data_IF_697317419857
#
_entry.id   IF_697317419857
#
_cell.length_a   1.000
_cell.length_b   1.000
_cell.length_c   1.000
_cell.angle_alpha   90.00
_cell.angle_beta   90.00
_cell.angle_gamma   90.00
#
_symmetry.space_group_name_H-M   'P 1'
#
loop_
_entity.id
_entity.type
_entity.pdbx_description
1 polymer ?
#
# COMPACT_ATOMS: atom_id res chain seq x y z
N UNK A 1 28.34 -9.90 34.39
CA UNK A 1 26.90 -9.86 33.43
C UNK A 1 26.28 -11.66 33.97
N UNK A 2 25.04 -11.02 34.25
CA UNK A 2 24.31 -12.10 34.55
C UNK A 2 23.50 -11.76 36.09
N UNK A 3 23.23 -10.76 36.70
CA UNK A 3 22.32 -10.20 37.36
C UNK A 3 22.04 -9.05 37.63
N UNK A 4 21.38 -8.17 36.66
CA UNK A 4 21.22 -7.30 35.83
C UNK A 4 19.44 -6.94 35.60
N UNK A 5 18.95 -8.75 35.11
CA UNK A 5 17.58 -7.76 34.08
C UNK A 5 16.46 -8.99 34.98
N UNK A 6 16.71 -8.62 36.23
CA UNK A 6 15.61 -9.57 36.73
C UNK A 6 14.58 -8.71 38.00
N UNK A 7 15.09 -7.03 38.25
CA UNK A 7 14.13 -6.20 39.31
C UNK A 7 13.26 -5.26 38.70
N UNK A 8 11.89 -5.47 39.21
CA UNK A 8 11.11 -4.67 38.84
C UNK A 8 11.13 -3.19 38.24
N UNK A 9 12.22 -2.76 38.96
CA UNK A 9 12.57 -1.46 38.71
C UNK A 9 13.26 -0.91 37.27
N UNK A 10 13.71 -2.41 36.41
CA UNK A 10 14.21 -1.94 35.31
C UNK A 10 13.25 -2.08 34.16
N UNK A 11 12.16 -2.34 34.52
CA UNK A 11 11.10 -2.41 33.34
C UNK A 11 10.60 -0.96 33.68
N UNK A 12 10.65 -0.19 34.46
CA UNK A 12 10.10 1.18 35.16
C UNK A 12 10.33 1.88 34.30
N UNK A 13 11.62 2.10 33.17
CA UNK A 13 12.23 3.42 32.66
C UNK A 13 12.07 3.51 31.00
N UNK A 14 11.26 1.99 30.68
CA UNK A 14 10.52 1.87 29.30
C UNK A 14 9.18 2.82 29.16
N UNK A 15 8.78 2.82 30.12
CA UNK A 15 6.98 3.17 30.14
C UNK A 15 7.22 4.73 30.80
N UNK A 16 7.97 5.40 30.23
CA UNK A 16 7.84 7.29 30.53
C UNK A 16 8.52 7.75 29.53
N UNK A 17 8.75 7.13 28.93
CA UNK A 17 9.19 8.35 27.08
C UNK A 17 8.31 7.96 26.06
N UNK A 18 7.33 7.86 26.07
CA UNK A 18 6.33 7.99 24.71
C UNK A 18 5.49 9.46 25.51
N UNK A 19 6.49 11.07 26.11
CA UNK A 19 5.50 12.19 26.47
C UNK A 19 6.37 13.00 26.67
N UNK A 20 6.86 14.43 24.96
CA UNK A 20 7.45 14.92 24.93
C UNK A 20 8.88 14.93 24.08
N UNK A 21 8.91 14.64 22.74
CA UNK A 21 10.03 15.60 22.14
C UNK A 21 9.79 16.12 20.92
N UNK A 22 8.72 16.52 20.69
CA UNK A 22 8.28 17.60 19.94
C UNK A 22 9.11 18.69 19.72
N UNK A 23 10.45 19.48 19.38
CA UNK A 23 10.77 20.64 19.47
C UNK A 23 12.12 20.31 18.22
N UNK A 24 11.68 21.01 16.89
CA UNK A 24 12.56 21.21 16.20
C UNK A 24 13.23 20.46 15.21
N UNK A 25 12.99 20.09 13.84
CA UNK A 25 13.19 20.55 12.26
C UNK A 25 12.27 20.28 11.57
N UNK A 26 11.96 21.21 10.94
CA UNK A 26 10.78 21.12 9.80
C UNK A 26 11.14 20.64 8.89
N UNK A 27 10.36 19.15 8.08
CA UNK A 27 9.78 19.16 7.06
C UNK A 27 8.59 17.57 7.04
N UNK A 28 7.27 17.85 7.12
CA UNK A 28 6.60 16.90 6.64
C UNK A 28 6.17 15.87 8.22
N UNK A 29 4.88 16.84 8.56
CA UNK A 29 3.97 16.07 9.60
C UNK A 29 3.69 14.60 8.59
N UNK A 30 4.38 13.72 9.17
CA UNK A 30 3.33 12.39 9.18
C UNK A 30 2.28 12.36 10.13
N UNK A 31 0.78 12.36 9.64
CA UNK A 31 0.13 12.01 10.51
C UNK A 31 0.24 10.54 11.31
N UNK A 32 1.18 10.58 12.53
CA UNK A 32 1.20 9.09 13.59
C UNK A 32 -0.47 8.91 14.22
N UNK A 33 -1.09 8.01 13.20
CA UNK A 33 -2.51 7.11 14.02
C UNK A 33 -1.72 6.25 14.65
N UNK A 34 -1.75 6.33 15.67
CA UNK A 34 -1.25 5.62 16.35
C UNK A 34 -1.68 4.17 17.63
N UNK A 35 -3.63 4.50 17.41
CA UNK A 35 -4.02 3.35 17.83
C UNK A 35 -4.96 2.72 16.95
N UNK A 36 -5.31 1.80 18.26
CA UNK A 36 -5.74 0.15 17.30
C UNK A 36 -7.06 0.36 16.63
N UNK A 37 -6.93 -0.53 15.47
CA UNK A 37 -8.41 -0.22 14.38
C UNK A 37 -9.48 -1.20 15.35
N UNK A 38 -9.30 -2.31 16.26
CA UNK A 38 -10.09 -2.71 16.57
C UNK A 38 -10.50 -2.38 18.25
N UNK A 39 -10.41 -1.65 18.65
CA UNK A 39 -10.14 -1.11 20.14
C UNK A 39 -10.49 0.38 20.36
N UNK A 40 -10.36 1.19 18.97
CA UNK A 40 -10.53 2.60 18.81
C UNK A 40 -11.68 2.49 18.23
N UNK A 41 -12.61 1.52 17.44
CA UNK A 41 -13.85 1.64 16.65
C UNK A 41 -15.36 1.04 18.30
N UNK A 42 -15.24 2.56 18.63
CA UNK A 42 -16.22 2.32 19.96
C UNK A 42 -17.67 1.53 18.65
N UNK A 43 -18.36 0.92 18.20
CA UNK A 43 -19.33 0.56 17.82
C UNK A 43 -20.48 0.15 18.99
N UNK A 44 -20.20 -0.19 19.83
CA UNK A 44 -20.91 -0.24 21.44
C UNK A 44 -21.84 0.56 21.56
N UNK A 45 -21.55 1.89 21.07
CA UNK A 45 -22.06 3.31 21.47
C UNK A 45 -23.38 3.07 20.31
N UNK A 46 -23.18 2.62 19.24
CA UNK A 46 -24.65 2.92 18.64
C UNK A 46 -26.02 2.15 18.74
N UNK A 47 -25.48 1.23 20.01
CA UNK A 47 -26.28 0.10 20.67
C UNK A 47 -26.72 0.42 22.51
N UNK A 48 -26.39 1.35 22.80
CA UNK A 48 -26.49 1.62 24.49
C UNK A 48 -28.27 1.43 24.35
N UNK A 49 -28.72 1.45 23.85
CA UNK A 49 -30.15 1.64 23.71
C UNK A 49 -30.81 0.36 23.55
N UNK A 50 -29.93 -0.97 23.52
CA UNK A 50 -30.19 -2.40 23.61
C UNK A 50 -30.10 -2.46 25.10
N UNK A 51 -30.67 -2.80 26.20
CA UNK A 51 -30.13 -2.87 27.41
C UNK A 51 -29.11 -4.43 27.51
N UNK A 52 -29.12 -5.54 26.87
CA UNK A 52 -27.56 -5.94 27.03
C UNK A 52 -26.28 -5.66 26.70
N UNK A 53 -26.26 -4.60 26.22
CA UNK A 53 -24.96 -4.00 25.57
C UNK A 53 -24.73 -2.97 26.77
N UNK A 54 -25.75 -2.16 27.23
CA UNK A 54 -25.70 -1.17 28.24
C UNK A 54 -25.15 -2.37 29.60
N UNK A 55 -25.90 -3.25 29.80
CA UNK A 55 -25.12 -4.33 30.56
C UNK A 55 -23.92 -4.83 30.56
N UNK A 56 -23.15 -4.83 28.80
CA UNK A 56 -21.99 -5.51 28.96
C UNK A 56 -20.71 -4.15 29.06
N UNK A 57 -21.27 -3.23 29.29
CA UNK A 57 -20.61 -2.03 29.06
C UNK A 57 -20.33 -2.04 30.58
N UNK A 58 -20.90 -1.64 31.14
CA UNK A 58 -21.17 -1.31 32.54
C UNK A 58 -20.51 -2.71 33.70
N UNK A 59 -21.16 -4.33 33.64
CA UNK A 59 -20.95 -5.28 34.34
C UNK A 59 -19.93 -6.36 33.77
N UNK A 60 -19.20 -6.21 32.68
CA UNK A 60 -18.22 -7.21 31.90
C UNK A 60 -18.87 -7.78 31.53
N UNK A 61 -18.38 -9.09 31.45
CA UNK A 61 -19.36 -10.60 31.15
C UNK A 61 -19.52 -11.56 31.95
N UNK A 62 -20.76 -10.81 32.39
CA UNK A 62 -21.50 -11.87 33.31
C UNK A 62 -21.95 -13.36 32.44
N UNK A 63 -22.85 -13.76 33.26
CA UNK A 63 -23.35 -14.96 32.82
C UNK A 63 -24.47 -14.39 31.65
N UNK A 64 -25.37 -13.58 32.27
CA UNK A 64 -26.37 -13.04 31.67
C UNK A 64 -25.66 -12.31 30.38
N UNK A 65 -24.70 -11.76 29.98
CA UNK A 65 -23.90 -11.66 28.57
C UNK A 65 -23.52 -12.90 27.93
N UNK A 66 -22.67 -13.36 28.82
CA UNK A 66 -22.39 -14.60 27.97
C UNK A 66 -23.58 -15.82 27.32
N UNK A 67 -24.67 -16.04 27.80
CA UNK A 67 -25.78 -16.62 27.70
C UNK A 67 -26.47 -15.61 26.86
N UNK A 68 -26.86 -14.49 26.70
CA UNK A 68 -26.84 -14.17 25.11
C UNK A 68 -25.90 -13.92 24.10
N UNK A 69 -24.68 -13.90 24.20
CA UNK A 69 -23.53 -14.40 23.52
C UNK A 69 -23.92 -15.42 22.34
N UNK A 70 -24.51 -16.33 23.38
CA UNK A 70 -24.03 -18.30 23.26
C UNK A 70 -25.79 -18.59 22.33
N UNK A 71 -26.68 -17.02 22.50
CA UNK A 71 -27.84 -17.80 21.83
C UNK A 71 -28.09 -17.31 20.55
N UNK A 72 -28.48 -18.43 19.33
CA UNK A 72 -28.36 -18.07 18.19
C UNK A 72 -29.14 -17.57 17.52
N UNK A 73 -30.54 -16.85 18.40
CA UNK A 73 -31.97 -16.00 17.87
C UNK A 73 -31.26 -14.79 18.18
N UNK A 74 -30.45 -14.65 18.93
CA UNK A 74 -29.81 -13.05 19.29
C UNK A 74 -29.25 -12.63 17.90
N UNK A 75 -29.53 -11.46 17.24
CA UNK A 75 -29.03 -10.67 15.82
C UNK A 75 -27.87 -10.92 16.67
N UNK A 76 -26.83 -10.88 15.40
CA UNK A 76 -25.21 -10.84 15.15
C UNK A 76 -24.75 -9.59 15.65
N UNK A 77 -25.19 -8.38 14.86
CA UNK A 77 -24.39 -7.18 15.15
C UNK A 77 -24.86 -6.26 16.94
N UNK A 78 -25.88 -7.04 17.36
CA UNK A 78 -25.66 -7.27 19.10
C UNK A 78 -25.22 -7.75 19.05
N UNK A 79 -24.77 -8.75 19.00
CA UNK A 79 -23.51 -9.55 19.54
C UNK A 79 -22.05 -9.04 19.35
N UNK A 80 -21.61 -8.03 18.41
CA UNK A 80 -20.57 -7.81 18.04
C UNK A 80 -20.81 -6.53 19.19
N UNK A 81 -21.79 -5.66 18.98
CA UNK A 81 -21.97 -4.27 20.13
C UNK A 81 -21.33 -5.05 21.32
N UNK A 82 -22.19 -6.00 21.60
CA UNK A 82 -21.82 -6.82 23.18
C UNK A 82 -20.66 -6.99 23.49
N UNK A 83 -20.13 -7.64 22.60
CA UNK A 83 -18.72 -8.05 22.82
C UNK A 83 -16.98 -6.68 22.79
N UNK A 84 -17.74 -5.55 21.93
CA UNK A 84 -17.21 -4.42 21.80
C UNK A 84 -16.95 -3.68 23.13
N UNK A 85 -17.97 -3.22 23.50
CA UNK A 85 -18.74 -2.99 24.84
C UNK A 85 -17.82 -3.48 26.18
N UNK A 86 -17.30 -4.79 26.30
CA UNK A 86 -16.79 -5.37 27.45
C UNK A 86 -15.35 -4.48 27.51
N UNK A 87 -14.93 -4.47 26.84
CA UNK A 87 -13.55 -3.67 25.76
C UNK A 87 -13.55 -2.43 25.91
N UNK A 88 -15.01 -1.58 26.51
CA UNK A 88 -15.36 0.11 26.51
C UNK A 88 -13.74 0.61 27.61
N UNK A 89 -13.56 -0.07 28.93
CA UNK A 89 -12.60 0.51 29.54
C UNK A 89 -10.82 0.55 28.58
N UNK A 90 -10.43 1.61 28.56
CA UNK A 90 -9.18 1.37 27.84
C UNK A 90 -7.86 1.27 28.92
N UNK A 91 -8.13 1.45 29.89
CA UNK A 91 -7.21 0.65 30.88
C UNK A 91 -6.23 -0.41 30.50
N UNK A 92 -5.30 -0.50 30.53
CA UNK A 92 -4.49 -1.88 30.23
C UNK A 92 -4.52 -3.35 30.80
N UNK A 93 -4.93 -4.12 30.75
CA UNK A 93 -5.48 -4.80 31.45
C UNK A 93 -5.12 -6.45 30.63
N UNK A 94 -4.29 -7.43 30.86
CA UNK A 94 -4.19 -8.87 30.60
C UNK A 94 -5.92 -8.80 30.77
N UNK A 95 -6.46 -9.44 29.42
CA UNK A 95 -8.41 -9.73 29.39
C UNK A 95 -8.07 -11.33 28.64
N UNK A 96 -9.24 -12.14 29.00
CA UNK A 96 -8.94 -13.42 28.99
C UNK A 96 -10.50 -13.55 28.33
N UNK A 97 -11.33 -12.27 28.00
CA UNK A 97 -12.93 -12.66 27.78
C UNK A 97 -13.23 -14.32 27.29
N UNK A 98 -12.34 -14.36 25.84
CA UNK A 98 -12.24 -15.66 25.12
C UNK A 98 -12.66 -17.58 25.71
N UNK A 99 -11.48 -16.98 26.79
CA UNK A 99 -11.44 -17.76 27.55
C UNK A 99 -12.53 -18.15 28.60
N UNK A 100 -12.61 -16.92 29.28
CA UNK A 100 -14.03 -16.72 30.41
C UNK A 100 -15.39 -17.07 30.06
N UNK A 101 -15.69 -16.81 28.66
CA UNK A 101 -16.65 -16.80 27.86
C UNK A 101 -17.52 -18.44 27.77
N UNK A 102 -15.54 -19.24 26.98
CA UNK A 102 -15.73 -20.64 26.70
C UNK A 102 -16.23 -21.48 27.73
N UNK A 103 -15.56 -21.09 28.65
CA UNK A 103 -15.77 -21.78 30.60
C UNK A 103 -16.97 -21.44 31.06
N UNK A 104 -17.84 -20.10 30.80
CA UNK A 104 -19.16 -20.07 31.12
C UNK A 104 -20.12 -21.15 30.10
N UNK A 105 -20.11 -20.85 28.52
CA UNK A 105 -20.76 -21.73 27.80
C UNK A 105 -20.57 -22.74 27.26
N UNK A 106 -19.20 -23.54 27.10
CA UNK A 106 -19.33 -25.02 26.98
C UNK A 106 -18.17 -25.74 28.21
N UNK A 107 -17.99 -25.13 29.32
CA UNK A 107 -17.37 -25.72 30.36
C UNK A 107 -16.07 -25.90 30.02
N UNK A 108 -15.69 -25.85 29.11
CA UNK A 108 -14.28 -25.61 28.46
C UNK A 108 -13.42 -24.53 27.77
N UNK A 109 -11.89 -25.14 28.27
CA UNK A 109 -10.91 -24.18 27.53
C UNK A 109 -11.03 -23.49 26.14
N UNK A 110 -11.13 -22.22 25.44
CA UNK A 110 -10.90 -21.82 23.79
C UNK A 110 -10.08 -22.94 23.22
N UNK A 111 -8.59 -23.69 23.83
CA UNK A 111 -8.02 -24.49 23.54
C UNK A 111 -8.41 -25.85 23.30
N UNK A 112 -9.41 -26.50 23.55
CA UNK A 112 -10.40 -27.14 23.58
C UNK A 112 -11.23 -27.45 23.40
N UNK A 113 -11.65 -26.42 22.17
CA UNK A 113 -13.34 -26.37 21.27
C UNK A 113 -12.71 -26.70 19.91
N UNK A 114 -13.48 -27.58 19.65
CA UNK A 114 -13.27 -28.39 18.20
C UNK A 114 -14.05 -27.47 17.43
N UNK A 115 -13.58 -26.54 16.23
CA UNK A 115 -14.32 -25.65 15.58
C UNK A 115 -14.96 -25.68 14.50
N UNK A 116 -15.15 -27.04 14.28
CA UNK A 116 -15.50 -27.75 12.63
C UNK A 116 -16.82 -28.30 14.01
N UNK A 117 -17.08 -28.12 15.01
CA UNK A 117 -18.47 -28.76 15.41
C UNK A 117 -18.89 -27.22 16.14
N UNK A 118 -18.76 -26.31 15.76
CA UNK A 118 -19.23 -24.48 16.33
C UNK A 118 -20.17 -24.09 15.19
N UNK A 119 -21.40 -23.61 14.70
CA UNK A 119 -21.96 -22.45 14.38
C UNK A 119 -21.24 -21.34 14.05
N UNK A 120 -21.74 -21.25 12.73
CA UNK A 120 -20.97 -19.75 12.11
C UNK A 120 -20.86 -18.49 12.98
N UNK A 121 -21.61 -18.21 13.89
CA UNK A 121 -22.05 -17.11 14.85
C UNK A 121 -21.03 -17.38 16.39
N UNK A 122 -21.47 -18.93 16.79
CA UNK A 122 -20.16 -19.22 17.97
C UNK A 122 -18.84 -19.02 17.32
N UNK A 123 -18.31 -19.01 16.20
CA UNK A 123 -17.03 -19.31 15.95
C UNK A 123 -17.06 -17.62 15.62
N UNK A 124 -17.70 -16.53 15.35
CA UNK A 124 -17.54 -15.02 15.04
C UNK A 124 -17.65 -14.76 16.54
N UNK A 125 -18.51 -15.47 17.51
CA UNK A 125 -18.52 -14.73 18.95
C UNK A 125 -16.66 -14.95 19.56
N UNK A 126 -16.17 -16.04 19.69
CA UNK A 126 -14.82 -16.36 19.73
C UNK A 126 -13.88 -15.82 19.40
N UNK A 127 -14.10 -16.18 18.01
CA UNK A 127 -13.11 -15.31 17.33
C UNK A 127 -13.06 -14.01 17.56
N UNK A 128 -13.70 -13.20 17.72
CA UNK A 128 -14.07 -11.34 18.25
C UNK A 128 -13.28 -11.12 19.44
N UNK A 129 -13.86 -11.98 20.27
CA UNK A 129 -12.65 -12.10 21.87
C UNK A 129 -11.78 -12.03 22.22
N UNK A 130 -11.41 -13.40 20.84
CA UNK A 130 -9.66 -13.60 20.78
C UNK A 130 -8.83 -12.43 20.21
N UNK A 131 -9.26 -11.73 19.24
CA UNK A 131 -8.99 -11.06 18.29
C UNK A 131 -8.72 -9.45 19.50
N UNK A 132 -9.81 -9.16 20.25
CA UNK A 132 -9.90 -7.90 21.43
C UNK A 132 -8.59 -8.14 22.41
N UNK A 133 -9.47 -9.80 23.47
CA UNK A 133 -8.39 -10.18 23.76
C UNK A 133 -6.72 -9.28 23.70
N UNK A 134 -6.60 -9.97 22.63
CA UNK A 134 -4.45 -9.80 22.14
C UNK A 134 -4.85 -9.01 20.89
N UNK A 135 -5.33 -7.85 21.06
CA UNK A 135 -5.33 -6.99 19.95
C UNK A 135 -4.11 -6.96 19.57
N UNK A 136 -2.94 -6.66 20.16
CA UNK A 136 -1.46 -6.26 19.45
C UNK A 136 -0.51 -7.33 18.64
N UNK A 137 -1.41 -8.77 19.12
CA UNK A 137 -1.04 -9.98 18.06
C UNK A 137 -2.24 -10.26 18.01
N UNK A 138 -3.20 -10.62 17.40
CA UNK A 138 -4.21 -10.82 16.82
C UNK A 138 -4.48 -11.78 16.79
N UNK A 139 -5.09 -12.91 16.93
CA UNK A 139 -5.17 -14.63 16.62
C UNK A 139 -6.99 -13.97 15.81
N UNK A 140 -6.26 -13.71 14.28
CA UNK A 140 -7.64 -14.02 13.59
C UNK A 140 -8.40 -15.47 12.63
N UNK A 141 -7.76 -16.03 13.48
CA UNK A 141 -8.25 -17.61 12.70
C UNK A 141 -10.00 -18.06 12.64
N UNK A 142 -10.00 -17.60 14.01
CA UNK A 142 -11.82 -17.64 14.15
C UNK A 142 -12.48 -16.73 13.14
N UNK A 143 -12.45 -15.40 13.52
CA UNK A 143 -13.21 -14.76 12.86
C UNK A 143 -13.09 -14.72 11.15
N UNK A 144 -11.92 -15.17 10.54
CA UNK A 144 -11.89 -15.31 9.54
C UNK A 144 -12.46 -16.34 8.94
N UNK A 145 -12.79 -18.35 9.83
CA UNK A 145 -13.46 -18.61 9.47
C UNK A 145 -15.05 -18.42 9.73
N UNK A 146 -15.58 -17.85 10.51
CA UNK A 146 -16.56 -17.26 10.86
C UNK A 146 -17.39 -16.28 9.23
N UNK A 147 -16.46 -15.70 8.76
CA UNK A 147 -16.62 -14.82 7.69
C UNK A 147 -17.04 -15.56 6.56
N UNK A 148 -15.97 -16.90 6.74
CA UNK A 148 -16.19 -17.93 5.37
C UNK A 148 -17.56 -18.61 5.01
N UNK A 149 -17.90 -18.72 6.58
CA UNK A 149 -19.34 -19.39 7.19
C UNK A 149 -20.43 -18.21 6.83
N UNK A 150 -20.39 -17.07 6.98
CA UNK A 150 -21.22 -16.14 6.58
C UNK A 150 -20.74 -14.85 5.30
N UNK A 151 -20.36 -15.64 4.51
CA UNK A 151 -19.93 -14.52 3.67
C UNK A 151 -20.50 -13.28 3.12
N UNK A 152 -21.94 -13.36 3.28
CA UNK A 152 -22.93 -12.15 2.82
C UNK A 152 -23.46 -10.64 3.97
N UNK A 153 -22.86 -11.26 5.33
CA UNK A 153 -23.17 -10.50 6.89
C UNK A 153 -21.82 -9.32 6.32
N UNK A 154 -22.50 -8.34 6.54
CA UNK A 154 -21.86 -7.09 6.46
C UNK A 154 -21.21 -7.07 8.02
N UNK A 155 -22.15 -7.25 9.34
CA UNK A 155 -21.49 -7.25 10.25
C UNK A 155 -20.20 -7.82 10.67
N UNK A 156 -19.72 -9.55 10.13
CA UNK A 156 -19.08 -9.90 9.95
C UNK A 156 -17.88 -9.54 9.15
N UNK A 157 -18.25 -9.33 7.45
CA UNK A 157 -17.08 -8.68 7.19
C UNK A 157 -16.37 -6.90 7.67
N UNK A 158 -17.18 -6.43 8.59
CA UNK A 158 -16.51 -5.22 8.86
C UNK A 158 -15.71 -5.54 10.18
N UNK A 159 -16.13 -6.62 10.90
CA UNK A 159 -15.24 -6.96 12.27
C UNK A 159 -14.31 -7.72 11.69
N UNK A 160 -14.16 -8.93 10.70
CA UNK A 160 -12.78 -9.36 10.65
C UNK A 160 -12.20 -8.11 9.61
N UNK A 161 -12.24 -7.11 9.14
CA UNK A 161 -11.87 -6.05 8.24
C UNK A 161 -10.80 -5.58 9.50
N UNK A 162 -11.90 -5.31 10.57
CA UNK A 162 -10.97 -4.71 11.58
C UNK A 162 -9.76 -5.24 11.91
N UNK A 163 -10.23 -6.97 12.18
CA UNK A 163 -9.35 -7.55 12.97
C UNK A 163 -7.96 -7.81 11.88
N UNK A 164 -8.29 -7.47 10.61
CA UNK A 164 -7.27 -7.87 9.55
C UNK A 164 -6.06 -6.67 9.34
N UNK A 165 -7.29 -5.20 9.42
CA UNK A 165 -6.19 -3.68 9.53
C UNK A 165 -5.50 -4.04 11.01
N UNK A 166 -5.79 -4.63 11.97
CA UNK A 166 -4.79 -4.32 13.19
C UNK A 166 -3.58 -5.10 13.01
N UNK A 167 -3.50 -6.48 12.26
CA UNK A 167 -2.03 -7.02 11.72
C UNK A 167 -1.72 -6.22 10.47
N UNK A 168 -2.36 -5.72 9.93
CA UNK A 168 -1.99 -4.36 9.01
C UNK A 168 -2.41 -3.20 9.34
N UNK A 169 -1.62 -2.32 9.65
CA UNK A 169 -2.46 -0.95 10.00
C UNK A 169 -2.36 0.07 9.09
N UNK A 170 -1.17 -0.10 8.57
CA UNK A 170 -0.53 0.34 6.77
C UNK A 170 -1.94 0.53 5.68
N UNK A 171 -2.26 -0.77 5.55
CA UNK A 171 -3.70 -0.87 4.89
C UNK A 171 -4.98 -0.94 5.42
N UNK A 172 -5.46 -0.39 6.55
CA UNK A 172 -6.61 -0.09 7.63
C UNK A 172 -7.69 0.45 6.61
N UNK A 173 -7.85 1.53 5.35
CA UNK A 173 -8.16 1.98 5.11
C UNK A 173 -9.05 1.46 3.80
N UNK A 174 -7.45 0.74 3.33
CA UNK A 174 -8.18 -0.53 1.84
C UNK A 174 -8.85 -1.64 2.31
N UNK A 175 -8.49 -2.06 3.55
CA UNK A 175 -9.13 -3.60 4.06
C UNK A 175 -10.72 -3.00 4.37
N UNK A 176 -11.11 -2.33 5.06
CA UNK A 176 -11.85 -1.35 5.27
C UNK A 176 -12.99 -1.08 4.25
N UNK A 177 -12.43 -0.55 3.50
CA UNK A 177 -13.21 0.44 2.33
C UNK A 177 -13.34 -0.46 1.09
N UNK A 178 -12.86 -1.66 0.66
CA UNK A 178 -13.67 -2.97 0.42
C UNK A 178 -14.83 -3.27 0.79
N UNK A 179 -15.28 -3.83 1.71
CA UNK A 179 -16.19 -4.19 2.55
C UNK A 179 -17.16 -3.39 2.75
N UNK A 180 -16.97 -1.50 2.50
CA UNK A 180 -18.03 -0.52 3.12
C UNK A 180 -18.50 -0.37 1.30
N UNK A 181 -17.95 -0.60 0.26
CA UNK A 181 -18.14 -0.04 -1.17
C UNK A 181 -18.81 -2.19 -1.60
N UNK A 182 -18.53 -3.04 -0.70
CA UNK A 182 -19.52 -3.95 -1.47
C UNK A 182 -21.06 -4.17 -1.26
N UNK A 183 -21.86 -3.55 -2.55
CA UNK A 183 -23.01 -3.66 -2.64
C UNK A 183 -23.70 -4.53 -2.15
N UNK A 184 -23.22 -6.19 -2.36
CA UNK A 184 -23.26 -7.23 -2.32
C UNK A 184 -23.93 -8.14 -0.46
N UNK A 185 -23.25 -7.12 0.33
CA UNK A 185 -23.56 -7.74 1.53
C UNK A 185 -24.81 -7.36 2.15
N UNK A 186 -25.40 -8.17 3.19
CA UNK A 186 -26.47 -7.58 3.59
C UNK A 186 -26.28 -6.54 4.88
N UNK A 187 -26.95 -5.57 4.64
CA UNK A 187 -26.59 -4.47 5.50
C UNK A 187 -27.19 -5.11 7.64
N UNK A 188 -26.41 -5.81 7.55
CA UNK A 188 -27.12 -6.13 8.47
C UNK A 188 -26.67 -5.88 10.29
N UNK A 189 -26.14 -4.65 10.10
CA UNK A 189 -25.51 -3.59 11.26
C UNK A 189 -26.01 -2.53 11.23
N UNK A 190 -26.08 -1.84 11.78
CA UNK A 190 -26.16 -0.58 12.26
C UNK A 190 -26.02 0.46 11.56
N UNK A 191 -26.49 1.25 10.58
CA UNK A 191 -25.32 2.28 9.78
C UNK A 191 -24.96 3.38 10.60
N UNK A 192 -24.93 4.05 11.91
CA UNK A 192 -24.61 4.27 13.15
C UNK A 192 -23.34 3.41 13.29
N UNK A 193 -23.10 2.40 13.56
CA UNK A 193 -22.07 1.56 13.86
C UNK A 193 -20.85 1.56 12.73
N UNK A 194 -21.82 1.62 11.44
CA UNK A 194 -20.83 1.81 10.08
C UNK A 194 -19.91 2.70 10.31
N UNK A 195 -21.01 3.97 10.48
CA UNK A 195 -20.56 5.52 10.86
C UNK A 195 -19.12 5.42 11.84
N UNK A 196 -19.56 5.10 12.96
CA UNK A 196 -18.42 4.91 13.48
C UNK A 196 -17.02 4.55 13.21
N UNK A 197 -17.11 3.06 12.63
CA UNK A 197 -16.23 2.56 11.54
C UNK A 197 -15.57 3.29 10.88
N UNK A 198 -16.18 3.74 9.85
CA UNK A 198 -15.60 4.51 9.02
C UNK A 198 -14.91 5.89 8.88
N UNK A 199 -15.97 6.42 10.23
CA UNK A 199 -14.66 7.77 10.85
C UNK A 199 -13.38 7.44 11.22
N UNK A 200 -13.29 6.36 12.01
CA UNK A 200 -11.82 5.86 12.48
C UNK A 200 -11.37 5.48 11.09
N UNK A 201 -11.80 4.54 10.54
CA UNK A 201 -11.33 4.04 9.54
C UNK A 201 -10.31 4.99 8.78
N UNK A 202 -11.22 6.06 8.33
CA UNK A 202 -10.73 7.17 7.52
C UNK A 202 -9.36 7.57 7.92
N UNK A 203 -9.10 7.84 9.13
CA UNK A 203 -7.95 8.70 9.81
C UNK A 203 -6.75 7.55 8.94
N UNK A 204 -6.87 6.63 8.82
CA UNK A 204 -5.78 5.77 7.73
C UNK A 204 -5.34 6.23 6.80
N UNK A 205 -6.46 7.33 6.02
CA UNK A 205 -6.31 7.59 4.56
C UNK A 205 -5.32 8.09 4.09
N UNK A 206 -4.57 7.81 2.60
CA UNK A 206 -3.57 8.38 2.29
C UNK A 206 -1.85 7.18 2.62
N UNK A 207 -2.55 6.47 3.27
CA UNK A 207 -1.79 5.27 3.60
C UNK A 207 -0.76 4.24 2.23
N UNK A 208 0.11 4.11 2.73
CA UNK A 208 1.02 3.25 1.50
C UNK A 208 -0.35 2.07 0.93
N UNK A 209 -0.70 1.59 1.46
CA UNK A 209 -1.38 0.19 0.56
C UNK A 209 -2.77 1.18 -0.12
N UNK A 210 -3.22 2.43 -0.18
CA UNK A 210 -3.88 3.10 -0.93
C UNK A 210 -3.14 3.78 -2.16
N UNK A 211 -1.88 3.39 -2.52
CA UNK A 211 -1.55 3.24 -3.21
C UNK A 211 -2.41 2.61 -4.57
N UNK A 212 -3.16 1.77 -3.73
CA UNK A 212 -3.61 0.45 -5.18
C UNK A 212 -4.60 0.61 -5.26
N UNK A 213 -5.44 1.44 -6.48
CA UNK A 213 -6.24 1.27 -7.29
C UNK A 213 -5.14 1.14 -8.82
N UNK A 214 -4.77 2.17 -8.51
CA UNK A 214 -4.22 3.07 -9.71
C UNK A 214 -2.57 2.74 -9.56
N UNK A 215 -2.07 3.10 -8.13
CA UNK A 215 -0.72 2.47 -8.10
C UNK A 215 0.28 1.59 -8.57
N UNK A 216 -0.05 0.17 -8.21
CA UNK A 216 0.30 -1.22 -8.99
C UNK A 216 0.03 -1.13 -10.26
N UNK A 217 -0.69 -0.48 -10.57
CA UNK A 217 -0.47 -0.78 -12.88
C UNK A 217 0.74 0.64 -13.12
N UNK A 218 0.65 1.98 -12.05
CA UNK A 218 1.03 2.77 -12.61
C UNK A 218 2.34 2.26 -12.24
N UNK A 219 2.75 1.61 -11.10
CA UNK A 219 4.32 1.29 -10.93
C UNK A 219 4.97 -0.11 -11.45
N UNK A 220 3.98 -0.66 -11.92
CA UNK A 220 4.42 -2.20 -12.65
C UNK A 220 4.43 -1.12 -14.19
N UNK A 221 3.87 -0.31 -14.57
CA UNK A 221 4.09 0.35 -15.97
C UNK A 221 5.18 1.57 -16.10
N UNK A 222 5.67 2.27 -14.86
CA UNK A 222 6.64 2.97 -14.79
C UNK A 222 8.23 2.06 -14.39
N UNK A 223 7.99 0.66 -13.79
CA UNK A 223 9.09 -0.09 -14.01
C UNK A 223 8.96 -0.97 -15.15
N UNK A 224 8.14 -1.52 -15.50
CA UNK A 224 8.02 -1.51 -16.99
C UNK A 224 8.87 -0.86 -18.21
N UNK A 225 8.29 0.44 -18.13
CA UNK A 225 8.79 1.64 -18.72
C UNK A 225 10.26 1.71 -18.60
N UNK A 226 11.26 2.04 -17.39
CA UNK A 226 12.40 1.47 -16.60
C UNK A 226 13.22 0.84 -17.10
N UNK A 227 12.54 -0.84 -17.04
CA UNK A 227 13.77 -1.55 -17.44
C UNK A 227 13.98 -1.91 -19.16
N UNK A 228 12.53 -1.68 -19.60
CA UNK A 228 12.67 -1.44 -21.37
C UNK A 228 13.47 -0.19 -21.88
N UNK A 229 13.05 0.63 -20.90
CA UNK A 229 13.43 2.21 -21.54
C UNK A 229 14.77 2.85 -21.63
N UNK A 230 14.82 3.84 -22.16
CA UNK A 230 16.08 4.95 -22.18
C UNK A 230 15.41 6.51 -21.99
N UNK A 231 15.85 7.03 -20.72
CA UNK A 231 15.25 7.85 -20.59
C UNK A 231 15.97 9.07 -20.49
N UNK A 232 16.25 10.23 -21.59
CA UNK A 232 16.78 11.51 -21.76
C UNK A 232 16.58 12.88 -20.85
N UNK A 233 16.86 13.62 -20.74
CA UNK A 233 16.06 15.18 -20.34
C UNK A 233 16.90 16.00 -21.52
N UNK A 234 16.15 16.56 -22.23
CA UNK A 234 17.17 17.94 -23.08
C UNK A 234 17.66 18.51 -22.32
N UNK A 235 19.07 18.92 -22.29
CA UNK A 235 20.00 20.11 -21.01
C UNK A 235 20.37 19.45 -20.30
N UNK A 236 20.36 17.87 -20.39
CA UNK A 236 20.62 17.48 -19.01
C UNK A 236 21.73 15.94 -19.13
N UNK A 237 22.98 15.74 -18.38
CA UNK A 237 23.55 14.48 -18.59
C UNK A 237 22.88 13.40 -17.96
N UNK A 238 22.50 13.14 -17.16
CA UNK A 238 21.93 12.05 -15.89
C UNK A 238 20.67 12.09 -16.44
N UNK A 239 20.97 10.03 -16.88
CA UNK A 239 19.86 9.74 -17.29
C UNK A 239 19.09 8.45 -16.74
N UNK A 240 18.34 7.40 -16.89
CA UNK A 240 17.87 6.38 -16.77
C UNK A 240 17.49 5.61 -17.95
N UNK A 241 18.84 4.64 -17.66
CA UNK A 241 19.18 3.68 -19.08
C UNK A 241 18.64 2.05 -18.51
N UNK A 242 17.54 1.63 -18.82
CA UNK A 242 16.93 0.11 -18.59
C UNK A 242 17.18 0.07 -16.52
N UNK A 243 16.70 1.10 -16.01
CA UNK A 243 16.05 0.84 -14.32
C UNK A 243 17.62 1.46 -13.86
N UNK A 244 18.91 1.68 -14.61
CA UNK A 244 19.81 2.15 -14.00
C UNK A 244 20.24 3.66 -14.08
N UNK A 245 20.16 4.78 -12.89
CA UNK A 245 21.10 6.15 -12.91
C UNK A 245 22.35 6.32 -13.50
N UNK A 246 22.53 6.75 -14.29
CA UNK A 246 23.66 6.96 -14.93
C UNK A 246 23.71 8.26 -15.61
N UNK A 247 24.97 8.14 -16.64
CA UNK A 247 25.15 9.55 -17.51
C UNK A 247 25.00 9.11 -18.72
N UNK A 248 25.32 9.77 -19.75
CA UNK A 248 25.29 9.81 -20.89
C UNK A 248 26.72 9.50 -21.44
N UNK A 249 27.48 9.94 -20.68
CA UNK A 249 29.25 10.11 -20.91
C UNK A 249 29.48 10.36 -19.92
N UNK A 250 30.34 9.36 -19.11
CA UNK A 250 31.30 8.66 -17.59
C UNK A 250 32.46 10.10 -17.65
N UNK A 251 33.14 10.44 -19.04
CA UNK A 251 34.32 10.91 -18.88
C UNK A 251 33.64 12.89 -19.19
N UNK A 252 33.10 12.76 -19.90
CA UNK A 252 32.32 14.31 -20.54
C UNK A 252 30.56 15.02 -20.05
N UNK A 253 30.52 15.09 -18.85
CA UNK A 253 29.54 15.84 -18.82
C UNK A 253 28.65 16.80 -19.29
N UNK A 254 29.16 17.33 -20.77
CA UNK A 254 28.32 18.06 -21.62
C UNK A 254 27.78 17.56 -22.94
N UNK A 255 28.21 16.25 -22.88
CA UNK A 255 27.22 15.48 -23.32
C UNK A 255 25.61 14.94 -23.21
N UNK A 256 25.00 16.21 -24.11
CA UNK A 256 23.32 16.59 -23.57
C UNK A 256 22.75 16.39 -24.28
N UNK A 257 21.32 15.98 -24.70
CA UNK A 257 20.60 15.74 -25.53
C UNK A 257 20.24 17.56 -25.71
N UNK A 258 19.74 17.74 -26.85
CA UNK A 258 20.09 19.83 -26.94
C UNK A 258 18.58 19.51 -28.28
N UNK A 259 18.29 20.91 -28.01
CA UNK A 259 17.41 21.49 -29.54
C UNK A 259 18.71 22.58 -30.16
N UNK A 260 17.99 21.90 -31.40
CA UNK A 260 18.95 22.64 -32.59
C UNK A 260 18.15 23.24 -33.70
N UNK A 261 17.82 24.25 -34.02
CA UNK A 261 16.64 24.72 -35.07
C UNK A 261 15.31 23.88 -35.54
N UNK A 262 14.78 23.94 -34.05
CA UNK A 262 13.26 23.39 -33.54
C UNK A 262 13.54 21.75 -33.59
N UNK A 263 14.75 20.57 -33.70
CA UNK A 263 15.04 19.31 -33.72
C UNK A 263 15.36 18.95 -32.33
N UNK A 264 15.07 17.95 -31.73
CA UNK A 264 15.81 17.24 -30.89
C UNK A 264 17.09 16.70 -31.39
N UNK A 265 18.22 17.05 -30.63
CA UNK A 265 19.46 16.31 -31.22
C UNK A 265 20.07 15.53 -29.80
N UNK A 266 20.13 14.21 -30.41
CA UNK A 266 20.77 12.94 -29.29
C UNK A 266 21.75 12.44 -29.68
N UNK A 267 22.12 11.95 -28.22
CA UNK A 267 23.89 11.33 -28.74
C UNK A 267 24.00 9.87 -28.93
N UNK A 268 23.54 9.74 -30.51
CA UNK A 268 23.39 8.46 -31.28
C UNK A 268 24.32 7.04 -30.40
N UNK A 269 25.52 7.21 -30.17
CA UNK A 269 26.60 5.94 -29.94
C UNK A 269 25.58 5.53 -28.62
N UNK A 270 25.48 6.72 -27.43
CA UNK A 270 24.84 5.89 -26.11
C UNK A 270 23.32 5.05 -26.42
N UNK A 271 22.73 5.72 -27.11
CA UNK A 271 21.17 4.88 -27.34
C UNK A 271 21.11 4.04 -27.97
N UNK A 272 22.23 3.89 -29.08
CA UNK A 272 22.67 2.48 -30.40
C UNK A 272 23.07 1.35 -29.03
N UNK A 273 24.11 1.67 -27.99
CA UNK A 273 24.50 0.78 -27.31
C UNK A 273 23.69 0.28 -26.47
N UNK A 274 22.96 0.38 -25.84
CA UNK A 274 21.63 0.60 -24.88
C UNK A 274 20.48 -0.25 -25.51
N UNK A 275 20.34 -0.26 -26.98
CA UNK A 275 19.27 -1.17 -27.53
C UNK A 275 20.42 -2.35 -28.29
N UNK A 276 21.69 -2.21 -27.92
CA UNK A 276 22.65 -3.35 -28.53
C UNK A 276 22.54 -3.28 -30.34
N UNK A 277 22.56 -1.67 -30.72
CA UNK A 277 22.51 -1.74 -32.09
C UNK A 277 24.54 -1.12 -32.78
N UNK A 278 25.18 -1.43 -33.64
CA UNK A 278 26.48 -1.02 -33.48
C UNK A 278 26.47 0.34 -34.73
N UNK A 279 27.10 1.04 -34.16
CA UNK A 279 27.21 2.24 -35.02
C UNK A 279 28.43 2.55 -35.71
N UNK A 280 28.61 3.04 -37.31
CA UNK A 280 29.70 3.64 -37.86
C UNK A 280 29.44 4.93 -38.13
N UNK A 281 30.37 6.21 -38.17
CA UNK A 281 30.20 7.47 -38.72
C UNK A 281 31.18 7.32 -39.69
N UNK A 282 30.88 8.44 -41.09
CA UNK A 282 31.67 9.25 -41.99
C UNK A 282 31.66 10.35 -41.60
N UNK A 283 32.41 10.76 -40.67
CA UNK A 283 32.74 12.35 -40.39
C UNK A 283 32.61 13.36 -41.68
N UNK A 284 33.31 12.83 -42.95
CA UNK A 284 33.48 13.67 -44.23
C UNK A 284 31.94 14.04 -44.66
N UNK A 285 31.61 12.89 -44.48
CA UNK A 285 29.75 13.04 -45.21
C UNK A 285 28.63 13.68 -44.01
N UNK A 286 28.90 13.83 -42.86
CA UNK A 286 28.32 13.55 -41.90
C UNK A 286 27.58 12.91 -41.46
N UNK A 287 27.43 11.37 -41.70
CA UNK A 287 26.41 10.49 -41.82
C UNK A 287 27.05 8.99 -40.78
N UNK A 288 25.83 8.89 -40.31
CA UNK A 288 25.58 7.76 -39.07
C UNK A 288 25.07 6.88 -39.99
N UNK A 289 25.65 5.34 -39.58
CA UNK A 289 25.37 4.18 -39.80
C UNK A 289 25.02 3.56 -38.82
N UNK A 290 23.65 3.14 -38.47
CA UNK A 290 23.30 2.32 -37.91
C UNK A 290 22.88 1.01 -38.48
N UNK A 291 23.65 -0.71 -37.82
CA UNK A 291 23.39 -1.96 -37.90
C UNK A 291 22.01 -2.33 -36.43
N UNK A 292 21.01 -2.63 -36.97
CA UNK A 292 20.48 -3.25 -36.21
C UNK A 292 19.48 -4.30 -36.36
N UNK A 293 19.45 -5.58 -35.84
CA UNK A 293 18.88 -6.74 -36.32
C UNK A 293 18.96 -6.88 -37.16
N UNK A 294 20.30 -6.93 -38.20
CA UNK A 294 20.85 -7.14 -39.28
C UNK A 294 20.22 -6.16 -40.38
N UNK A 295 19.43 -5.17 -40.54
CA UNK A 295 19.33 -3.78 -41.12
C UNK A 295 19.91 -2.64 -40.48
N UNK A 296 20.77 -2.59 -41.45
CA UNK A 296 21.48 -1.19 -42.07
C UNK A 296 20.72 -0.03 -42.43
N UNK A 297 20.31 1.23 -41.72
CA UNK A 297 20.30 2.36 -41.54
C UNK A 297 21.35 3.30 -41.66
N UNK A 298 21.18 4.41 -42.62
CA UNK A 298 22.33 5.21 -42.87
C UNK A 298 21.73 6.95 -42.32
N UNK A 299 22.20 7.74 -41.53
CA UNK A 299 21.25 8.77 -40.87
C UNK A 299 21.73 9.88 -41.64
N UNK A 300 21.71 10.77 -42.32
CA UNK A 300 22.16 11.85 -43.00
C UNK A 300 22.16 13.32 -42.28
N UNK A 301 23.39 14.22 -41.87
CA UNK A 301 23.01 14.95 -41.10
C UNK A 301 23.24 14.86 -39.56
N UNK A 302 24.64 13.77 -39.39
CA UNK A 302 24.60 13.77 -38.11
C UNK A 302 25.81 15.18 -37.70
N UNK A 303 25.67 15.39 -36.47
CA UNK A 303 26.38 16.92 -35.77
C UNK A 303 27.61 16.32 -35.08
N UNK A 304 28.40 16.70 -35.07
CA UNK A 304 30.03 16.29 -34.07
C UNK A 304 29.92 17.23 -33.12
N UNK A 305 29.44 17.54 -31.78
CA UNK A 305 29.78 18.35 -30.80
C UNK A 305 30.24 17.59 -29.49
N UNK A 306 31.00 18.55 -28.77
CA UNK A 306 31.90 17.37 -27.75
C UNK A 306 32.66 16.27 -28.37
N UNK A 307 33.28 16.29 -29.27
CA UNK A 307 33.77 14.56 -29.97
C UNK A 307 32.64 13.42 -29.71
N UNK A 308 31.27 13.80 -29.51
CA UNK A 308 30.54 12.86 -29.87
C UNK A 308 29.30 13.35 -31.04
N UNK A 309 28.66 11.90 -31.29
CA UNK A 309 28.17 11.96 -32.69
C UNK A 309 26.51 12.06 -32.12
N UNK A 310 25.90 13.32 -32.61
CA UNK A 310 24.32 13.41 -32.28
C UNK A 310 23.35 13.63 -33.61
N UNK A 311 22.31 13.11 -33.50
CA UNK A 311 21.42 12.81 -34.62
C UNK A 311 20.00 13.50 -34.47
N UNK A 312 19.34 13.67 -35.05
CA UNK A 312 17.63 13.94 -34.62
C UNK A 312 16.81 12.93 -34.32
N UNK A 313 16.36 12.78 -32.91
CA UNK A 313 15.93 12.22 -31.85
C UNK A 313 15.11 10.94 -32.61
N UNK A 314 14.38 11.74 -34.01
CA UNK A 314 13.49 10.49 -34.59
C UNK A 314 13.90 9.63 -35.76
N UNK A 315 15.13 10.29 -36.02
CA UNK A 315 15.98 9.72 -37.35
C UNK A 315 16.66 8.13 -36.52
N UNK A 316 17.05 8.37 -35.24
CA UNK A 316 17.98 7.65 -33.88
C UNK A 316 16.42 6.44 -33.86
N UNK A 317 15.79 6.79 -33.57
CA UNK A 317 14.48 5.92 -32.97
C UNK A 317 14.05 5.33 -34.48
N UNK A 318 14.18 5.85 -35.15
CA UNK A 318 13.20 5.19 -36.51
C UNK A 318 14.51 3.98 -36.67
N UNK A 319 15.83 4.34 -36.61
CA UNK A 319 17.00 3.79 -37.20
C UNK A 319 17.11 2.29 -36.34
N UNK A 320 17.06 2.50 -35.05
CA UNK A 320 16.53 1.42 -34.40
C UNK A 320 15.36 0.31 -34.22
N UNK A 321 14.18 1.02 -34.70
CA UNK A 321 12.59 0.17 -34.69
C UNK A 321 12.49 0.60 -33.57
N UNK A 322 12.24 1.62 -32.64
CA UNK A 322 11.95 1.52 -31.22
C UNK A 322 10.42 2.85 -31.23
N UNK A 323 10.41 2.52 -30.32
CA UNK A 323 9.15 3.73 -29.74
C UNK A 323 9.74 4.80 -28.70
N UNK A 324 9.18 6.19 -28.87
CA UNK A 324 9.44 7.14 -28.20
C UNK A 324 8.36 8.05 -27.73
N UNK A 325 8.35 8.90 -26.92
CA UNK A 325 7.66 9.47 -26.20
C UNK A 325 8.27 10.40 -26.04
N UNK A 326 7.62 12.12 -26.31
CA UNK A 326 8.43 12.94 -25.75
C UNK A 326 7.47 14.16 -24.93
N UNK A 327 8.29 14.92 -24.28
CA UNK A 327 7.48 15.23 -23.42
C UNK A 327 7.71 16.49 -22.42
N UNK A 328 7.56 18.42 -23.16
CA UNK A 328 8.93 19.09 -22.43
C UNK A 328 9.75 18.77 -22.14
N UNK A 329 10.66 18.08 -23.09
CA UNK A 329 11.82 18.40 -23.17
C UNK A 329 12.48 16.91 -22.31
N UNK A 330 11.53 16.13 -22.03
CA UNK A 330 11.54 13.98 -21.19
C UNK A 330 11.62 13.30 -22.42
N UNK A 331 12.63 12.54 -22.85
CA UNK A 331 12.65 11.86 -23.64
C UNK A 331 12.49 9.98 -23.41
N UNK A 332 11.28 9.82 -23.87
CA UNK A 332 11.25 8.12 -23.18
C UNK A 332 11.73 7.28 -24.24
N UNK A 333 12.93 6.20 -24.83
CA UNK A 333 12.63 5.69 -25.68
C UNK A 333 12.49 3.73 -25.44
N UNK A 334 11.26 3.30 -25.94
CA UNK A 334 11.05 2.20 -25.42
C UNK A 334 11.33 0.79 -26.49
N UNK A 335 11.28 -0.85 -26.26
CA UNK A 335 11.35 -1.40 -27.40
C UNK A 335 10.06 -1.50 -27.93
N UNK A 336 9.02 -1.85 -27.00
CA UNK A 336 7.90 -1.89 -27.36
C UNK A 336 6.04 -1.07 -27.06
N UNK A 337 7.11 -0.61 -25.33
CA UNK A 337 6.11 -0.34 -24.87
C UNK A 337 5.70 1.27 -25.63
N UNK A 338 4.00 1.55 -25.83
CA UNK A 338 3.46 2.82 -26.29
C UNK A 338 3.33 3.21 -25.24
N UNK A 339 3.88 4.86 -24.72
CA UNK A 339 3.42 5.98 -23.81
C UNK A 339 2.17 6.74 -24.38
N UNK A 340 0.87 6.97 -24.49
CA UNK A 340 -0.15 7.01 -24.73
C UNK A 340 0.08 8.35 -23.93
N UNK A 341 -0.26 9.74 -25.01
CA UNK A 341 -0.20 11.15 -24.12
C UNK A 341 -1.65 11.35 -23.22
N UNK A 342 -2.60 10.47 -23.93
CA UNK A 342 -4.01 11.06 -23.15
C UNK A 342 -4.31 10.07 -22.13
N UNK A 343 -3.85 8.87 -22.40
CA UNK A 343 -4.29 8.29 -21.09
C UNK A 343 -3.50 8.36 -19.52
N UNK A 344 -4.33 8.32 -18.90
CA UNK A 344 -3.89 9.09 -17.62
C UNK A 344 -3.14 8.57 -16.72
N UNK A 345 -3.15 6.82 -17.14
CA UNK A 345 -2.15 6.47 -16.53
C UNK A 345 -0.71 6.43 -17.11
N UNK A 346 -0.52 6.57 -18.11
CA UNK A 346 0.38 6.83 -19.13
C UNK A 346 1.12 8.28 -18.25
N UNK A 347 -0.19 8.92 -18.59
CA UNK A 347 1.11 10.29 -18.09
C UNK A 347 1.47 10.21 -16.64
N UNK A 348 0.43 9.61 -15.75
CA UNK A 348 0.92 9.50 -14.69
C UNK A 348 2.09 8.90 -14.07
N UNK A 349 2.39 7.79 -14.87
CA UNK A 349 4.02 6.83 -14.58
C UNK A 349 5.19 7.56 -15.60
N UNK A 350 5.03 8.60 -16.22
CA UNK A 350 5.43 9.61 -16.85
C UNK A 350 6.27 10.62 -16.00
N UNK A 351 4.92 11.12 -15.12
CA UNK A 351 5.35 12.54 -14.27
C UNK A 351 6.17 11.87 -13.07
N UNK A 352 6.13 10.14 -12.46
CA UNK A 352 6.75 9.40 -11.65
C UNK A 352 8.34 9.38 -12.37
N UNK A 353 8.81 9.11 -13.62
CA UNK A 353 9.54 8.97 -14.31
C UNK A 353 10.54 10.13 -13.87
N UNK A 354 9.45 11.42 -14.34
CA UNK A 354 10.45 12.37 -14.31
C UNK A 354 10.81 13.03 -12.86
N UNK A 355 10.30 12.90 -11.52
CA UNK A 355 10.08 12.87 -10.58
C UNK A 355 11.50 12.09 -10.32
N UNK A 356 11.76 10.96 -10.37
CA UNK A 356 12.63 10.43 -10.21
C UNK A 356 14.39 11.39 -10.68
N UNK A 357 13.90 11.94 -12.07
CA UNK A 357 14.88 12.31 -12.31
C UNK A 357 15.53 13.76 -12.03
N UNK A 358 14.61 14.26 -11.21
CA UNK A 358 14.32 16.00 -10.58
C UNK A 358 14.70 15.89 -9.15
N UNK A 359 14.71 14.04 -8.21
CA UNK A 359 15.63 14.37 -7.03
C UNK A 359 16.84 14.57 -6.86
N UNK A 360 17.72 14.59 -7.50
CA UNK A 360 19.31 14.50 -7.80
C UNK A 360 19.63 16.05 -8.28
#
# INVERSE_FOLDING_TARGET
MNTFMSSRLGKLIIAAAIMCTAFFTGSGSALVHADSPVTSTAIYKAYLDVKIVAEAEKNGLTRTVADYLALPANPLDVKAAVINALYSDLAWSDREHAEEYAQLVYGKSTASLDMSALNAQEMFVIGYLKVLDHYMEPDITWITAAQKALPDSQTVALIQALAAAQQNMDCSWIITEQVLNNTKLTKDIRPEAVDIITDYMALYKGSPCQSDGEGTTRSALTDAILEDGVVLTVGDSVVLARNRLTRVDEDNYKVEPYIRNGRTMVPLKFISANFGANIAVDLKKLEATVLYMNRKTVIPNAEILNGRTFVPLRAAVEALNKQVYYDKGLIIITDKIIINPKDKLNTEAVEQIRNVLKLQ
#
